data_IF_775875553998
#
_entry.id   IF_775875553998
#
_cell.length_a   1.000
_cell.length_b   1.000
_cell.length_c   1.000
_cell.angle_alpha   90.00
_cell.angle_beta   90.00
_cell.angle_gamma   90.00
#
_symmetry.space_group_name_H-M   'P 1'
#
loop_
_entity.id
_entity.type
_entity.pdbx_description
1 polymer ?
#
# COMPACT_ATOMS: atom_id res chain seq x y z
N UNK A 1 -1.20 15.81 11.83
CA UNK A 1 -2.56 15.30 12.39
C UNK A 1 -2.85 13.85 10.96
N UNK A 2 -2.52 12.62 11.34
CA UNK A 2 -2.34 12.08 9.86
C UNK A 2 -3.70 11.46 9.70
N UNK A 3 -4.94 11.65 8.72
CA UNK A 3 -6.59 11.76 9.05
C UNK A 3 -6.45 10.48 8.27
N UNK A 4 -6.67 9.04 9.09
CA UNK A 4 -7.14 8.01 8.83
C UNK A 4 -8.88 8.64 8.29
N UNK A 5 -9.27 7.97 6.97
CA UNK A 5 -10.39 7.79 6.67
C UNK A 5 -11.26 6.69 7.10
N UNK A 6 -11.82 6.98 7.75
CA UNK A 6 -13.13 6.54 9.00
C UNK A 6 -13.63 5.70 8.63
N UNK A 7 -13.92 5.48 7.01
CA UNK A 7 -14.56 4.26 6.44
C UNK A 7 -13.26 2.99 5.89
N UNK A 8 -12.37 3.47 6.36
CA UNK A 8 -11.55 2.26 5.67
C UNK A 8 -10.94 1.38 6.88
N UNK A 9 -11.42 0.34 6.84
CA UNK A 9 -10.70 -0.53 7.83
C UNK A 9 -9.88 -1.88 6.94
N UNK A 10 -9.41 -3.06 7.80
CA UNK A 10 -8.41 -3.88 7.07
C UNK A 10 -9.38 -4.84 6.72
N UNK A 11 -10.96 -4.70 6.43
CA UNK A 11 -11.64 -5.47 5.92
C UNK A 11 -12.21 -5.44 4.96
N UNK A 12 -12.26 -4.07 4.43
CA UNK A 12 -12.61 -3.42 3.71
C UNK A 12 -11.60 -2.83 2.09
N UNK A 13 -10.45 -2.75 2.69
CA UNK A 13 -9.10 -2.37 2.39
C UNK A 13 -8.90 -3.68 1.68
N UNK A 14 -8.94 -5.13 2.36
CA UNK A 14 -8.58 -6.41 1.35
C UNK A 14 -9.85 -6.91 0.42
N UNK A 15 -10.96 -6.72 0.66
CA UNK A 15 -12.30 -7.28 0.47
C UNK A 15 -12.56 -6.27 -0.65
N UNK A 16 -12.13 -4.92 -1.21
CA UNK A 16 -12.50 -4.03 -1.96
C UNK A 16 -11.21 -4.07 -3.20
N UNK A 17 -9.69 -3.59 -2.56
CA UNK A 17 -8.67 -3.53 -3.16
C UNK A 17 -7.59 -4.82 -3.60
N UNK A 18 -7.11 -5.22 -4.48
CA UNK A 18 -5.60 -5.49 -4.87
C UNK A 18 -4.93 -4.89 -3.88
N UNK A 19 -4.09 -5.30 -3.09
CA UNK A 19 -3.36 -5.31 -2.37
C UNK A 19 -1.54 -5.66 -3.21
N UNK A 20 -0.57 -4.78 -3.48
CA UNK A 20 0.61 -5.18 -3.46
C UNK A 20 1.78 -4.24 -2.51
N UNK A 21 2.95 -5.13 -2.72
CA UNK A 21 3.95 -4.60 -1.75
C UNK A 21 5.38 -5.25 -2.61
N UNK A 22 6.62 -4.65 -1.35
CA UNK A 22 7.76 -4.69 -2.13
C UNK A 22 8.30 -6.03 -1.25
N UNK A 23 8.43 -7.40 -2.05
CA UNK A 23 8.73 -8.68 -0.97
C UNK A 23 10.31 -8.71 -0.88
N UNK A 24 11.18 -7.82 -1.86
CA UNK A 24 12.83 -7.79 -1.50
C UNK A 24 12.90 -6.72 -0.91
N UNK A 25 12.50 -6.17 0.45
CA UNK A 25 12.94 -5.11 1.46
C UNK A 25 12.17 -5.28 2.52
N UNK A 26 12.26 -5.96 3.48
CA UNK A 26 12.12 -6.51 4.43
C UNK A 26 11.29 -5.21 5.53
N UNK A 27 11.89 -4.10 5.30
CA UNK A 27 11.54 -2.51 5.96
C UNK A 27 10.06 -1.95 4.93
N UNK A 28 9.55 -2.86 4.10
CA UNK A 28 8.25 -2.81 3.54
C UNK A 28 7.37 -3.57 3.78
N UNK A 29 7.36 -4.67 5.21
CA UNK A 29 6.98 -5.70 5.07
C UNK A 29 5.77 -5.28 5.95
N UNK A 30 5.09 -3.81 6.29
CA UNK A 30 3.85 -3.83 6.57
C UNK A 30 2.92 -2.92 5.75
N UNK A 31 3.97 -2.32 4.81
CA UNK A 31 3.44 -1.34 3.62
C UNK A 31 3.01 -1.95 2.54
N UNK A 32 1.77 -1.54 2.22
CA UNK A 32 1.53 -2.41 0.98
C UNK A 32 0.78 -0.71 -0.08
N UNK A 33 0.45 -1.08 -1.71
CA UNK A 33 -0.61 -0.23 -2.35
C UNK A 33 -1.79 -1.25 -2.79
N UNK A 34 -2.69 -0.44 -2.20
CA UNK A 34 -3.64 -0.91 -2.72
C UNK A 34 -4.48 -0.40 -3.84
N UNK A 35 -4.41 -1.11 -4.58
CA UNK A 35 -5.64 -0.47 -6.16
C UNK A 35 -6.78 -1.02 -5.96
N UNK A 36 -8.17 -0.10 -6.71
CA UNK A 36 -9.48 -0.77 -6.73
C UNK A 36 -9.67 -2.45 -7.46
N UNK A 37 -10.61 -3.51 -6.88
CA UNK A 37 -10.32 -4.40 -7.68
C UNK A 37 -10.38 -4.53 -9.13
N UNK A 38 -10.89 -5.21 -10.36
CA UNK A 38 -11.15 -5.37 -11.24
C UNK A 38 -11.07 -4.13 -12.44
N UNK A 39 -10.05 -3.52 -11.90
CA UNK A 39 -9.86 -1.81 -12.80
C UNK A 39 -8.80 -2.21 -13.83
N UNK A 40 -7.78 -2.90 -13.83
CA UNK A 40 -6.46 -3.38 -14.60
C UNK A 40 -6.14 -2.30 -14.32
N UNK A 41 -5.94 -1.47 -12.89
CA UNK A 41 -4.93 -0.45 -12.42
C UNK A 41 -3.31 -0.91 -11.56
N UNK A 42 -3.07 -2.61 -12.12
CA UNK A 42 -1.64 -2.82 -11.80
C UNK A 42 -0.79 -2.17 -12.59
N UNK A 43 -0.86 -0.75 -13.63
CA UNK A 43 0.14 0.02 -14.27
C UNK A 43 0.33 1.18 -13.21
N UNK A 44 -0.79 1.49 -12.80
CA UNK A 44 -0.85 2.39 -11.24
C UNK A 44 0.62 1.75 -10.21
N UNK A 45 -0.39 1.08 -10.08
CA UNK A 45 0.71 0.32 -8.57
C UNK A 45 2.14 0.19 -9.26
N UNK A 46 2.19 -0.67 -10.29
CA UNK A 46 3.88 -0.22 -10.65
C UNK A 46 4.59 1.15 -11.07
N UNK A 47 3.93 2.00 -11.90
CA UNK A 47 4.55 3.09 -11.75
C UNK A 47 4.41 3.97 -10.24
N UNK A 48 3.95 3.84 -9.42
CA UNK A 48 4.12 4.00 -8.36
C UNK A 48 5.25 3.62 -7.52
N UNK A 49 5.22 1.72 -7.30
CA UNK A 49 6.62 1.04 -7.34
C UNK A 49 7.61 1.97 -7.89
N UNK A 50 7.71 1.99 -8.78
CA UNK A 50 8.85 2.76 -9.59
C UNK A 50 9.53 4.17 -9.35
N UNK A 51 8.30 4.79 -8.60
CA UNK A 51 9.23 6.06 -7.65
C UNK A 51 9.37 5.49 -6.75
N UNK A 52 8.95 4.74 -6.21
CA UNK A 52 9.44 4.72 -4.86
C UNK A 52 11.08 4.01 -4.76
N UNK A 53 11.13 3.02 -5.70
CA UNK A 53 12.40 2.44 -6.53
C UNK A 53 13.44 3.35 -6.77
N UNK A 54 13.43 4.49 -7.39
CA UNK A 54 13.63 5.43 -7.60
C UNK A 54 14.30 6.56 -6.43
N UNK A 55 13.43 6.05 -5.31
CA UNK A 55 14.02 6.71 -4.28
C UNK A 55 14.41 6.17 -3.25
N UNK A 56 15.01 4.68 -3.63
CA UNK A 56 15.76 3.65 -2.53
C UNK A 56 14.86 3.17 -1.21
N UNK A 57 13.30 3.28 -1.49
CA UNK A 57 11.76 3.12 -0.72
C UNK A 57 11.61 1.56 -1.05
N UNK A 58 11.74 1.09 -2.00
CA UNK A 58 11.44 -0.22 -3.12
C UNK A 58 12.66 -1.01 -3.44
N UNK A 59 12.97 -1.70 -3.29
CA UNK A 59 13.96 -3.03 -3.56
C UNK A 59 14.18 -3.32 -5.65
N UNK A 60 14.63 -3.61 -6.29
CA UNK A 60 14.75 -4.12 -7.80
C UNK A 60 13.44 -5.15 -8.02
N UNK A 61 13.14 -5.82 -6.82
CA UNK A 61 12.10 -6.60 -6.89
C UNK A 61 10.86 -6.32 -7.71
N UNK A 62 9.85 -7.37 -8.59
CA UNK A 62 8.90 -6.51 -8.96
C UNK A 62 7.55 -6.32 -8.22
N UNK A 63 6.94 -6.37 -8.11
CA UNK A 63 5.52 -5.83 -6.73
C UNK A 63 5.33 -6.93 -6.75
N UNK A 64 4.75 -7.99 -5.45
CA UNK A 64 3.92 -8.80 -5.13
C UNK A 64 3.12 -8.71 -4.40
N UNK A 65 2.01 -8.75 -6.13
CA UNK A 65 0.18 -9.18 -5.23
C UNK A 65 -0.06 -10.16 -4.55
N UNK A 66 -1.11 -9.94 -3.49
CA UNK A 66 -1.95 -11.19 -2.22
C UNK A 66 -2.58 -11.43 -3.52
N UNK A 67 -2.62 -12.75 -3.41
CA UNK A 67 -3.30 -13.77 -4.32
C UNK A 67 -4.48 -13.98 -3.73
N UNK A 68 -5.73 -14.04 -4.16
CA UNK A 68 -7.38 -14.40 -3.87
C UNK A 68 -6.93 -15.37 -2.79
N UNK A 69 -6.83 -16.77 -2.66
CA UNK A 69 -6.19 -17.47 -2.33
C UNK A 69 -5.89 -17.52 -0.59
N UNK A 70 -4.78 -16.13 -0.33
CA UNK A 70 -4.52 -15.34 0.70
C UNK A 70 -5.15 -14.63 1.25
N UNK A 71 -6.23 -13.79 1.17
CA UNK A 71 -6.76 -12.72 1.60
C UNK A 71 -7.69 -13.17 2.44
N UNK A 72 -8.52 -13.76 2.73
CA UNK A 72 -8.39 -14.54 4.07
C UNK A 72 -8.29 -14.51 5.44
N UNK A 73 -6.19 -14.78 5.15
CA UNK A 73 -5.90 -15.04 5.78
C UNK A 73 -5.06 -13.54 5.87
N UNK A 74 -4.52 -12.32 4.85
CA UNK A 74 -4.53 -11.19 5.31
C UNK A 74 -5.23 -10.56 6.48
N UNK A 75 -6.48 -10.95 5.82
CA UNK A 75 -7.42 -9.99 6.71
C UNK A 75 -7.47 -10.50 7.85
N UNK A 76 -7.43 -11.83 8.31
CA UNK A 76 -7.09 -11.94 10.09
C UNK A 76 -6.01 -11.36 10.36
N UNK A 77 -4.91 -11.31 9.99
CA UNK A 77 -3.61 -11.40 10.14
C UNK A 77 -3.36 -9.62 10.11
N UNK A 78 -3.84 -8.54 9.54
CA UNK A 78 -3.03 -7.50 9.58
C UNK A 78 -4.20 -6.47 10.56
N UNK A 79 -3.37 -5.69 11.30
CA UNK A 79 -4.23 -4.95 11.90
C UNK A 79 -4.00 -3.64 11.02
N UNK A 80 -4.96 -2.88 10.38
CA UNK A 80 -5.05 -0.94 9.67
C UNK A 80 -4.41 -0.44 10.66
N UNK A 81 -2.99 0.34 10.44
CA UNK A 81 -2.75 1.42 11.18
C UNK A 81 -2.51 2.53 10.42
N UNK A 82 -2.85 2.93 9.57
CA UNK A 82 -2.67 3.81 8.39
C UNK A 82 -3.15 3.98 7.32
N UNK A 83 -4.12 3.90 6.47
CA UNK A 83 -4.44 4.76 5.19
C UNK A 83 -4.45 5.77 4.65
N UNK A 84 -4.05 6.27 3.00
CA UNK A 84 -4.02 7.23 2.83
C UNK A 84 -4.62 7.24 1.31
N UNK A 85 -5.63 7.77 1.23
CA UNK A 85 -6.19 8.09 -0.57
C UNK A 85 -5.69 8.74 -1.10
N UNK A 86 -5.13 8.40 -2.52
CA UNK A 86 -4.28 9.28 -3.55
C UNK A 86 -5.26 9.36 -5.16
N UNK A 87 -5.48 9.84 -5.58
CA UNK A 87 -5.34 10.39 -7.75
C UNK A 87 -4.35 10.28 -8.07
N UNK A 88 -4.51 9.65 -9.29
CA UNK A 88 -3.70 9.48 -10.38
C UNK A 88 -4.31 9.75 -11.56
N UNK A 89 -4.65 10.82 -12.64
CA UNK A 89 -5.54 10.89 -13.27
C UNK A 89 -6.66 9.90 -13.71
N UNK A 90 -7.76 10.53 -12.04
CA UNK A 90 -8.68 9.80 -12.10
C UNK A 90 -8.65 8.18 -11.82
N UNK A 91 -7.72 7.70 -11.35
CA UNK A 91 -7.49 6.36 -11.12
C UNK A 91 -7.32 6.37 -9.35
N UNK A 92 -7.84 5.40 -8.54
CA UNK A 92 -7.90 5.72 -6.84
C UNK A 92 -6.59 4.68 -6.81
N UNK A 93 -5.61 4.76 -5.55
CA UNK A 93 -4.75 4.13 -5.20
C UNK A 93 -4.72 4.42 -3.21
N UNK A 94 -4.86 3.25 -2.65
CA UNK A 94 -4.26 3.67 -1.40
C UNK A 94 -2.76 3.40 -1.06
N UNK A 95 -2.33 3.88 -0.14
CA UNK A 95 -1.05 3.54 0.44
C UNK A 95 -1.50 3.42 1.97
N UNK A 96 -0.91 2.04 2.35
CA UNK A 96 -1.79 1.13 3.09
C UNK A 96 -0.47 1.04 4.38
N UNK A 97 -0.67 1.12 5.34
CA UNK A 97 0.30 1.03 6.69
C UNK A 97 -0.56 -0.10 7.73
N UNK A 98 -0.17 -0.89 7.79
CA UNK A 98 -0.43 -2.28 8.44
C UNK A 98 0.59 -2.49 9.91
N UNK A 99 0.18 -3.54 11.16
CA UNK A 99 0.95 -4.00 11.83
C UNK A 99 0.92 -6.03 11.33
N UNK A 100 1.80 -5.88 12.03
CA UNK A 100 1.89 -7.81 12.23
C UNK A 100 2.94 -7.90 12.74
N UNK A 101 2.88 -8.94 14.10
CA UNK A 101 4.26 -9.78 14.58
C UNK A 101 5.10 -10.10 14.12
N UNK A 102 4.99 -10.57 12.88
CA UNK A 102 6.64 -10.61 12.18
C UNK A 102 7.41 -9.73 11.62
N UNK A 103 6.38 -8.30 10.90
CA UNK A 103 6.59 -7.53 10.03
C UNK A 103 6.04 -6.20 11.00
N UNK A 104 6.61 -5.79 12.12
CA UNK A 104 6.59 -4.81 12.45
C UNK A 104 5.78 -3.50 11.76
N UNK A 105 4.88 -2.49 12.38
CA UNK A 105 5.12 -1.48 11.27
C UNK A 105 6.08 -0.27 11.91
N UNK A 106 6.53 0.24 10.57
CA UNK A 106 7.84 1.03 10.82
C UNK A 106 7.36 2.80 10.03
N UNK A 107 7.44 3.58 11.57
CA UNK A 107 6.78 4.85 10.97
C UNK A 107 7.66 6.01 10.16
N UNK A 108 9.32 5.62 10.29
CA UNK A 108 9.79 6.55 9.56
C UNK A 108 9.52 5.62 8.59
N UNK A 109 10.08 4.76 7.76
CA UNK A 109 9.55 4.53 6.61
C UNK A 109 8.37 4.67 5.81
N UNK A 110 7.36 4.56 6.20
CA UNK A 110 5.64 5.07 6.42
C UNK A 110 5.72 6.69 5.90
N UNK A 111 6.37 7.78 6.69
CA UNK A 111 6.68 8.98 6.40
C UNK A 111 7.51 9.00 4.92
N UNK A 112 8.51 8.17 4.74
CA UNK A 112 9.46 8.53 3.40
C UNK A 112 8.86 8.13 2.45
N UNK A 113 7.68 7.41 2.71
CA UNK A 113 6.67 6.79 1.45
C UNK A 113 6.16 7.76 1.07
N UNK A 114 5.39 8.39 2.26
CA UNK A 114 4.77 9.65 1.75
C UNK A 114 4.93 10.97 1.41
N UNK A 115 6.02 11.20 1.91
CA UNK A 115 7.36 12.16 0.51
C UNK A 115 7.29 12.04 -0.56
N UNK A 116 7.75 10.47 -0.97
CA UNK A 116 7.15 10.55 -2.49
C UNK A 116 6.03 10.82 -2.99
N UNK A 117 4.78 9.97 -2.58
CA UNK A 117 3.30 9.88 -3.11
C UNK A 117 2.90 11.23 -3.20
N UNK A 118 3.30 11.71 -2.17
CA UNK A 118 2.89 12.98 -2.08
C UNK A 118 3.28 14.29 -3.27
N UNK A 119 4.28 14.22 -3.36
CA UNK A 119 4.99 14.64 -4.55
C UNK A 119 4.36 14.34 -5.85
N UNK A 120 4.25 13.52 -6.19
CA UNK A 120 3.82 12.54 -7.33
C UNK A 120 2.19 12.55 -7.62
N UNK A 121 1.48 12.27 -6.94
CA UNK A 121 -0.06 12.32 -6.62
C UNK A 121 -0.76 13.18 -5.82
N UNK A 122 -2.30 13.02 -6.07
CA UNK A 122 -2.94 14.28 -5.32
C UNK A 122 -3.83 13.43 -4.47
N UNK A 123 -3.80 14.50 -2.96
CA UNK A 123 -4.44 13.19 -1.83
C UNK A 123 -5.97 13.66 -2.07
N UNK A 124 -6.64 12.73 -2.33
CA UNK A 124 -8.32 12.72 -2.16
C UNK A 124 -8.79 12.79 -0.85
#
# INVERSE_FOLDING_TARGET
MQVQDPELSTASIVDDFDLCFDAGDKANGSLYLAVPRGAGHSALAEGVAGRLRAAGLWSDAPAKWVAEEHRASYRAQLALVAALRYRHRGTELLATRFDHPKFPSDAARWAAWLGVLDAALVRA
#
